data_IF_047270074616
#
_entry.id   IF_047270074616
#
_cell.length_a   1.000
_cell.length_b   1.000
_cell.length_c   1.000
_cell.angle_alpha   90.00
_cell.angle_beta   90.00
_cell.angle_gamma   90.00
#
_symmetry.space_group_name_H-M   'P 1'
#
loop_
_entity.id
_entity.type
_entity.pdbx_description
1 polymer ?
#
# COMPACT_ATOMS: atom_id res chain seq x y z
N UNK A 1 -5.10 2.80 -36.81
CA UNK A 1 -4.35 2.05 -35.71
C UNK A 1 -4.13 3.16 -34.98
N UNK A 2 -3.83 3.81 -35.03
CA UNK A 2 -3.72 4.93 -33.77
C UNK A 2 -4.89 5.43 -32.70
N UNK A 3 -6.10 5.10 -33.11
CA UNK A 3 -7.08 5.33 -32.44
C UNK A 3 -7.58 4.14 -31.75
N UNK A 4 -6.96 2.53 -32.18
CA UNK A 4 -7.48 1.07 -31.58
C UNK A 4 -5.86 1.55 -30.40
N UNK A 5 -4.79 1.99 -30.66
CA UNK A 5 -3.71 2.36 -29.70
C UNK A 5 -4.29 2.83 -28.77
N UNK A 6 -4.68 4.24 -28.79
CA UNK A 6 -5.34 4.96 -27.59
C UNK A 6 -6.88 4.09 -26.88
N UNK A 7 -7.50 3.33 -27.52
CA UNK A 7 -8.71 2.82 -27.23
C UNK A 7 -7.87 1.68 -26.00
N UNK A 8 -6.79 1.25 -26.22
CA UNK A 8 -6.38 -0.11 -25.68
C UNK A 8 -5.65 0.58 -24.16
N UNK A 9 -4.85 1.48 -24.57
CA UNK A 9 -4.21 2.66 -23.41
C UNK A 9 -5.24 2.75 -22.40
N UNK A 10 -6.64 3.34 -22.41
CA UNK A 10 -7.81 3.73 -21.65
C UNK A 10 -8.37 2.37 -21.07
N UNK A 11 -8.70 1.40 -21.58
CA UNK A 11 -8.77 0.08 -21.48
C UNK A 11 -7.63 -0.54 -20.28
N UNK A 12 -6.73 -0.66 -20.94
CA UNK A 12 -4.82 -0.88 -19.45
C UNK A 12 -5.71 -0.08 -18.63
N UNK A 13 -5.87 1.43 -18.55
CA UNK A 13 -6.10 1.96 -17.13
C UNK A 13 -7.47 1.58 -16.20
N UNK A 14 -8.45 1.33 -17.03
CA UNK A 14 -9.86 0.79 -16.61
C UNK A 14 -9.42 -0.23 -15.81
N UNK A 15 -8.50 -0.94 -16.41
CA UNK A 15 -8.90 -2.33 -15.84
C UNK A 15 -7.86 -2.59 -14.59
N UNK A 16 -6.78 -1.58 -14.38
CA UNK A 16 -6.01 -1.35 -13.52
C UNK A 16 -6.49 -0.62 -12.45
N UNK A 17 -7.23 0.26 -12.28
CA UNK A 17 -7.92 0.88 -11.91
C UNK A 17 -8.89 -0.05 -11.05
N UNK A 18 -9.39 -0.91 -11.60
CA UNK A 18 -10.92 -1.72 -11.19
C UNK A 18 -9.90 -2.87 -10.47
N UNK A 19 -8.99 -3.22 -10.71
CA UNK A 19 -8.12 -4.16 -9.96
C UNK A 19 -7.93 -3.93 -8.84
N UNK A 20 -6.99 -2.60 -8.26
CA UNK A 20 -7.59 -2.01 -6.99
C UNK A 20 -8.57 -1.74 -6.55
N UNK A 21 -9.60 -1.58 -7.29
CA UNK A 21 -10.70 -1.71 -6.59
C UNK A 21 -11.50 -2.81 -6.00
N UNK A 22 -11.01 -4.27 -6.63
CA UNK A 22 -11.58 -5.06 -5.89
C UNK A 22 -10.37 -5.98 -5.15
N UNK A 23 -9.23 -5.22 -5.20
CA UNK A 23 -8.11 -5.76 -3.81
C UNK A 23 -8.84 -4.76 -2.70
N UNK A 24 -9.14 -3.64 -2.45
CA UNK A 24 -9.25 -2.86 -1.79
C UNK A 24 -10.98 -2.68 -1.44
N UNK A 25 -11.83 -4.00 -1.47
CA UNK A 25 -13.20 -3.67 -1.41
C UNK A 25 -13.40 -4.67 -0.06
N UNK A 26 -12.68 -4.23 1.05
CA UNK A 26 -13.01 -4.70 2.64
C UNK A 26 -13.60 -3.48 3.00
N UNK A 27 -14.09 -4.13 3.82
CA UNK A 27 -15.48 -2.82 4.86
C UNK A 27 -14.67 -1.80 5.64
N UNK A 28 -13.41 -2.47 5.60
CA UNK A 28 -12.79 -0.76 6.16
C UNK A 28 -11.52 -0.22 5.72
N UNK A 29 -11.40 -0.63 4.22
CA UNK A 29 -10.22 -0.47 3.39
C UNK A 29 -10.39 1.27 3.06
N UNK A 30 -11.58 2.03 3.49
CA UNK A 30 -11.82 3.20 3.18
C UNK A 30 -11.30 4.24 4.01
N UNK A 31 -10.96 3.73 5.66
CA UNK A 31 -10.92 3.74 6.53
C UNK A 31 -9.31 4.42 6.67
N UNK A 32 -8.88 5.65 7.51
CA UNK A 32 -7.67 5.40 8.21
C UNK A 32 -7.35 4.46 8.77
N UNK A 33 -5.96 4.16 8.16
CA UNK A 33 -5.21 2.78 9.11
C UNK A 33 -4.72 3.23 10.42
N UNK A 34 -4.42 2.78 11.53
CA UNK A 34 -3.58 2.59 13.09
C UNK A 34 -2.70 1.64 12.85
N UNK A 35 -1.38 1.99 12.72
CA UNK A 35 -0.58 0.88 12.94
C UNK A 35 0.46 1.17 14.14
N UNK A 36 0.59 -0.45 14.98
CA UNK A 36 1.24 -0.45 15.96
C UNK A 36 2.74 -1.16 15.80
N UNK A 37 3.29 -1.04 15.91
CA UNK A 37 4.84 -1.72 15.96
C UNK A 37 5.10 -1.73 17.39
N UNK A 38 5.56 -3.10 17.31
CA UNK A 38 5.98 -3.66 18.72
C UNK A 38 7.45 -4.29 18.55
N UNK A 39 8.27 -4.32 19.54
CA UNK A 39 9.38 -4.98 18.76
C UNK A 39 9.15 -6.81 20.05
N UNK A 40 9.81 -7.28 18.86
CA UNK A 40 9.98 -8.56 19.00
C UNK A 40 11.01 -9.37 20.22
N UNK A 41 11.53 -10.46 20.23
CA UNK A 41 12.48 -11.12 21.04
C UNK A 41 13.93 -10.88 20.91
N UNK A 42 14.88 -10.53 21.23
CA UNK A 42 16.04 -9.94 20.89
C UNK A 42 16.45 -8.54 21.37
N UNK A 43 15.70 -8.05 22.92
CA UNK A 43 16.13 -7.22 23.31
C UNK A 43 16.29 -5.44 22.63
N UNK A 44 17.11 -5.34 22.93
CA UNK A 44 17.81 -3.95 22.81
C UNK A 44 17.67 -3.71 20.74
N UNK A 45 18.30 -4.39 19.90
CA UNK A 45 18.42 -5.21 18.82
C UNK A 45 17.12 -4.81 18.16
N UNK A 46 16.27 -5.09 18.76
CA UNK A 46 14.85 -5.77 18.51
C UNK A 46 13.93 -4.45 18.23
N UNK A 47 14.32 -3.29 19.63
CA UNK A 47 14.24 -2.23 19.85
C UNK A 47 14.38 -0.94 18.44
N UNK A 48 16.19 -1.43 18.35
CA UNK A 48 16.44 0.09 17.40
C UNK A 48 15.59 -0.76 15.84
N UNK A 49 15.64 -2.24 15.54
CA UNK A 49 14.47 -2.29 14.44
C UNK A 49 13.38 -1.62 14.41
N UNK A 50 12.46 -2.04 15.40
CA UNK A 50 11.59 -1.53 15.88
C UNK A 50 11.37 0.03 15.48
N UNK A 51 12.67 0.76 16.12
CA UNK A 51 12.31 2.50 15.55
C UNK A 51 12.75 2.70 13.86
N UNK A 52 13.91 1.49 13.58
CA UNK A 52 13.91 2.00 11.83
C UNK A 52 12.80 1.69 11.03
N UNK A 53 12.02 0.60 11.54
CA UNK A 53 10.63 0.59 10.67
C UNK A 53 9.78 1.79 10.79
N UNK A 54 9.58 2.41 12.69
CA UNK A 54 8.59 3.69 12.50
C UNK A 54 9.26 4.94 11.76
N UNK A 55 10.31 5.02 11.56
CA UNK A 55 10.91 5.92 11.23
C UNK A 55 10.39 5.98 9.46
N UNK A 56 11.14 4.35 9.06
CA UNK A 56 10.22 4.26 7.60
C UNK A 56 8.81 4.42 7.00
N UNK A 57 7.53 3.96 7.87
CA UNK A 57 6.49 4.34 7.82
C UNK A 57 5.89 5.79 7.96
N UNK A 58 6.84 6.49 9.29
CA UNK A 58 6.86 7.96 9.14
C UNK A 58 7.25 8.80 8.00
N UNK A 59 7.58 8.23 6.75
CA UNK A 59 8.79 8.92 5.76
C UNK A 59 8.03 8.55 4.73
N UNK A 60 7.08 7.50 4.38
CA UNK A 60 6.51 6.79 3.64
C UNK A 60 4.67 7.54 3.40
N UNK A 61 3.96 7.73 5.05
CA UNK A 61 2.76 8.57 4.80
C UNK A 61 3.03 9.80 4.74
#
# INVERSE_FOLDING_TARGET
>A
WEEIEQKIKVLEKDIERKELIVLFDGKYDTNNAIVTIRPGAGGTESQDWAEMLLRMYLRWA
#
